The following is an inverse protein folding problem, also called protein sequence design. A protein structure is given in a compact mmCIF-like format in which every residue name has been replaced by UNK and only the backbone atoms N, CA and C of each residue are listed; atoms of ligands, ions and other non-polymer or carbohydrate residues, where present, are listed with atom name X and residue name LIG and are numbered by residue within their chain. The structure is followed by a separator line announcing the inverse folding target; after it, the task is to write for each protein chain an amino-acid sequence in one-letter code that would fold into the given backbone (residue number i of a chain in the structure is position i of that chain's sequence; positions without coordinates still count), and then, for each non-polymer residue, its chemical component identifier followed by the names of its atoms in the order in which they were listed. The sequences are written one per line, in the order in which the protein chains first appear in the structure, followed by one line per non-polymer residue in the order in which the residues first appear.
data_IF_807572394612
#
_entry.id   IF_807572394612
#
_cell.length_a   1.000
_cell.length_b   1.000
_cell.length_c   1.000
_cell.angle_alpha   90.00
_cell.angle_beta   90.00
_cell.angle_gamma   90.00
#
_symmetry.space_group_name_H-M   'P 1'
#
loop_
_entity.id
_entity.type
_entity.pdbx_description
1 polymer ?
#
# COMPACT_ATOMS: atom_id res chain seq x y z
N UNK A 1 12.77 -1.32 20.06
CA UNK A 1 11.96 -0.17 19.14
C UNK A 1 10.81 -0.89 18.17
N UNK A 2 9.99 -1.66 18.15
CA UNK A 2 9.25 -2.85 17.61
C UNK A 2 8.82 -2.24 16.24
N UNK A 3 9.84 -2.42 15.20
CA UNK A 3 9.68 -1.81 13.45
C UNK A 3 8.68 -2.77 12.84
N UNK A 4 7.78 -2.61 12.14
CA UNK A 4 7.12 -3.70 11.25
C UNK A 4 8.70 -4.28 10.17
N UNK A 5 8.74 -5.41 9.68
CA UNK A 5 9.39 -6.09 8.63
C UNK A 5 9.05 -5.39 7.74
N UNK A 6 7.72 -5.30 7.15
CA UNK A 6 6.98 -5.18 5.97
C UNK A 6 5.59 -4.56 6.19
N UNK A 7 5.10 -3.82 4.82
CA UNK A 7 3.62 -2.97 5.45
C UNK A 7 3.40 -3.51 3.75
N UNK A 8 2.14 -3.08 3.64
CA UNK A 8 1.48 -3.11 1.88
C UNK A 8 0.56 -1.46 2.08
N UNK A 9 0.55 -1.41 0.58
CA UNK A 9 -0.10 -0.21 -0.29
C UNK A 9 -1.02 -0.59 -0.90
N UNK A 10 -2.48 -0.75 -0.78
CA UNK A 10 -3.89 -1.77 -1.28
C UNK A 10 -3.64 -0.31 -2.78
N UNK A 11 -3.57 0.50 -3.50
CA UNK A 11 -3.41 0.75 -4.27
C UNK A 11 -1.75 -0.30 -4.92
N UNK A 12 -0.95 -0.05 -4.67
CA UNK A 12 0.08 -0.92 -5.38
C UNK A 12 0.16 -2.71 -4.19
N UNK A 13 -0.81 -2.92 -4.25
CA UNK A 13 -1.36 -4.98 -4.28
C UNK A 13 -0.38 -4.99 -4.65
N UNK A 14 0.46 -5.38 -5.66
CA UNK A 14 1.16 -6.58 -7.02
C UNK A 14 2.46 -6.42 -5.79
N UNK A 15 3.02 -4.75 -5.99
CA UNK A 15 4.16 -4.54 -5.28
C UNK A 15 4.48 -5.18 -4.05
N UNK A 16 3.16 -5.32 -2.93
CA UNK A 16 3.32 -5.30 -1.44
C UNK A 16 3.00 -6.43 -1.67
N UNK A 17 2.66 -7.60 -1.96
CA UNK A 17 2.77 -9.16 -2.37
C UNK A 17 4.41 -9.65 -2.42
N UNK A 18 4.69 -9.00 -3.56
CA UNK A 18 6.37 -9.35 -4.16
C UNK A 18 7.44 -8.89 -2.85
N UNK A 19 6.87 -7.25 -2.49
CA UNK A 19 7.51 -7.42 -1.23
C UNK A 19 7.64 -8.11 0.29
N UNK A 20 6.38 -8.66 0.20
CA UNK A 20 6.03 -9.77 1.36
C UNK A 20 7.04 -11.12 1.61
N UNK A 21 6.45 -11.20 -0.37
CA UNK A 21 6.99 -12.66 -0.66
C UNK A 21 8.92 -12.70 -0.70
N UNK A 22 9.25 -11.70 -0.76
CA UNK A 22 11.11 -11.75 -0.96
C UNK A 22 11.36 -11.58 0.49
N UNK A 23 10.47 -10.64 1.58
CA UNK A 23 10.84 -11.07 2.84
C UNK A 23 10.60 -12.60 3.68
N UNK A 24 9.47 -13.00 3.09
CA UNK A 24 9.13 -14.35 3.65
C UNK A 24 9.91 -15.63 3.76
N UNK A 25 10.60 -15.48 1.95
CA UNK A 25 11.13 -16.32 1.13
C UNK A 25 10.08 -17.24 0.99
N UNK A 26 8.74 -16.46 0.89
CA UNK A 26 7.90 -17.44 -0.47
C UNK A 26 7.86 -17.06 -1.98
N UNK A 27 7.19 -17.43 -2.65
CA UNK A 27 6.45 -17.07 -4.02
C UNK A 27 5.43 -16.24 -4.12
N UNK A 28 5.14 -15.60 -4.54
CA UNK A 28 3.68 -14.97 -4.95
C UNK A 28 3.04 -15.91 -5.92
N UNK A 29 1.83 -16.32 -5.62
CA UNK A 29 0.93 -16.85 -7.30
C UNK A 29 0.13 -15.16 -6.92
N UNK A 30 0.20 -15.24 -8.27
CA UNK A 30 -0.48 -13.80 -9.38
C UNK A 30 -2.10 -14.44 -9.46
N UNK A 31 -2.75 -14.01 -8.71
CA UNK A 31 -4.43 -14.62 -8.90
C UNK A 31 -4.65 -13.95 -10.24
N UNK A 32 -5.64 -14.38 -10.74
CA UNK A 32 -5.68 -14.78 -12.28
C UNK A 32 -6.88 -13.27 -12.17
N UNK A 33 -7.82 -12.73 -10.99
CA UNK A 33 -8.20 -11.47 -10.86
C UNK A 33 -8.33 -11.00 -9.66
N UNK A 34 -8.36 -9.39 -9.38
CA UNK A 34 -8.79 -8.92 -8.49
C UNK A 34 -10.41 -9.08 -8.22
N UNK A 35 -10.70 -9.90 -6.65
CA UNK A 35 -12.05 -9.53 -6.78
C UNK A 35 -12.30 -7.83 -5.79
N UNK A 36 -13.22 -7.44 -6.88
CA UNK A 36 -13.29 -6.10 -6.48
C UNK A 36 -14.92 -6.65 -5.54
N UNK A 37 -14.29 -6.63 -4.03
CA UNK A 37 -15.72 -6.59 -3.30
C UNK A 37 -16.53 -6.21 -2.68
N UNK A 38 -16.07 -4.33 -3.25
CA UNK A 38 -16.79 -3.10 -2.22
C UNK A 38 -17.80 -2.86 -3.42
N UNK A 39 -18.81 -3.46 -3.81
CA UNK A 39 -19.59 -2.20 -5.48
C UNK A 39 -20.70 -1.51 -4.18
N UNK A 40 -20.73 -1.41 -3.52
CA UNK A 40 -21.30 -0.81 -2.68
C UNK A 40 -20.91 0.69 -1.98
N UNK A 41 -19.17 0.70 -2.04
CA UNK A 41 -18.84 2.33 -1.54
C UNK A 41 -19.24 3.11 -2.32
N UNK A 42 -19.00 4.23 -1.30
CA UNK A 42 -19.18 5.35 -1.94
C UNK A 42 -18.14 5.72 -2.71
N UNK A 43 -18.23 6.70 -3.62
CA UNK A 43 -17.00 7.31 -4.46
C UNK A 43 -16.85 8.30 -4.28
N UNK A 44 -15.68 8.91 -3.95
CA UNK A 44 -15.22 10.05 -3.85
C UNK A 44 -15.80 11.22 -3.92
N UNK A 45 -16.48 11.42 -5.48
CA UNK A 45 -17.45 12.09 -6.18
C UNK A 45 -18.91 12.23 -5.29
N UNK A 46 -19.10 11.36 -4.77
CA UNK A 46 -20.19 11.01 -4.10
C UNK A 46 -20.27 11.98 -2.70
N UNK A 47 -19.24 12.88 -2.45
CA UNK A 47 -19.15 13.61 -1.32
C UNK A 47 -19.17 14.65 -1.66
N UNK A 48 -19.82 15.63 -0.85
CA UNK A 48 -19.76 17.22 -0.94
C UNK A 48 -18.59 18.00 -0.62
N UNK A 49 -17.72 19.05 -1.58
CA UNK A 49 -16.24 19.39 -1.20
C UNK A 49 -16.24 19.96 0.74
N UNK A 50 -17.84 20.65 0.80
CA UNK A 50 -16.95 20.37 2.70
C UNK A 50 -17.71 19.36 3.33
N UNK A 51 -17.66 18.48 3.25
CA UNK A 51 -17.75 16.70 3.50
C UNK A 51 -16.30 16.43 3.41
N UNK A 52 -15.54 16.50 2.16
CA UNK A 52 -14.59 16.32 1.99
C UNK A 52 -13.81 16.79 2.64
N UNK A 53 -13.63 18.17 2.51
CA UNK A 53 -12.84 18.79 3.16
C UNK A 53 -12.67 18.77 5.21
N UNK A 54 -14.08 18.21 5.49
CA UNK A 54 -13.78 17.94 7.16
C UNK A 54 -13.46 16.48 7.51
N UNK A 55 -13.65 15.12 6.80
CA UNK A 55 -13.05 14.45 6.31
C UNK A 55 -11.53 14.13 5.93
N UNK A 56 -10.58 15.33 5.50
CA UNK A 56 -9.09 15.93 5.67
C UNK A 56 -8.77 15.94 6.69
N UNK A 57 -9.48 16.75 7.44
CA UNK A 57 -9.10 17.55 8.70
C UNK A 57 -8.95 16.78 9.87
N UNK A 58 -10.87 15.74 10.03
CA UNK A 58 -10.71 14.79 11.11
C UNK A 58 -9.22 13.77 11.21
N UNK A 59 -8.94 13.66 9.41
CA UNK A 59 -7.91 12.56 9.51
C UNK A 59 -6.60 12.95 9.35
N UNK A 60 -5.97 14.10 9.36
CA UNK A 60 -5.16 15.28 9.34
C UNK A 60 -3.62 14.29 9.34
N UNK A 61 -3.84 13.41 10.61
CA UNK A 61 -2.78 12.40 11.40
C UNK A 61 -2.67 11.42 10.50
N UNK A 62 -3.82 10.27 9.86
CA UNK A 62 -3.74 9.62 8.61
C UNK A 62 -3.13 10.11 7.60
N UNK A 63 -3.67 11.05 6.87
CA UNK A 63 -3.25 11.56 6.03
C UNK A 63 -1.45 11.82 5.74
N UNK A 64 -1.01 12.30 7.28
CA UNK A 64 0.57 12.24 7.39
C UNK A 64 1.22 11.13 7.29
N UNK A 65 0.51 10.36 8.26
CA UNK A 65 1.20 8.59 8.53
C UNK A 65 1.38 8.05 7.05
N UNK A 66 0.57 8.40 6.50
CA UNK A 66 -0.12 7.14 5.02
C UNK A 66 0.75 7.81 4.04
N UNK A 67 1.62 9.31 4.05
CA UNK A 67 2.16 9.92 3.40
C UNK A 67 4.09 9.17 3.66
N UNK A 68 3.93 9.47 5.22
CA UNK A 68 5.06 8.75 5.30
C UNK A 68 5.78 7.06 4.84
N UNK A 69 4.11 6.54 5.10
CA UNK A 69 4.44 5.36 4.82
C UNK A 69 4.48 4.92 3.28
N UNK A 70 4.00 5.55 2.69
CA UNK A 70 4.27 5.65 0.91
C UNK A 70 5.38 5.23 0.79
N UNK A 71 6.22 6.90 1.21
CA UNK A 71 7.46 7.47 0.91
C UNK A 71 8.67 6.03 1.32
N UNK A 72 8.43 5.48 2.57
CA UNK A 72 9.02 4.83 3.45
C UNK A 72 8.76 3.16 2.23
N UNK A 73 7.76 2.82 2.02
CA UNK A 73 7.33 1.82 0.70
C UNK A 73 8.04 1.82 -0.44
N UNK A 74 7.92 3.20 -0.86
CA UNK A 74 8.98 3.58 -2.29
C UNK A 74 10.87 2.84 -2.17
N UNK A 75 11.15 3.18 -0.89
CA UNK A 75 12.25 2.90 -0.65
C UNK A 75 12.86 1.33 -0.03
N UNK A 76 11.48 1.19 0.42
CA UNK A 76 11.83 -0.24 0.69
C UNK A 76 11.72 -1.31 -0.47
N UNK A 77 11.01 -0.94 -1.56
CA UNK A 77 10.43 -1.50 -2.85
C UNK A 77 12.16 -1.28 -3.43
N UNK A 78 12.50 -0.45 -3.67
CA UNK A 78 13.92 -0.46 -4.23
C UNK A 78 14.97 -1.55 -4.10
N UNK A 79 14.92 -1.31 -3.05
CA UNK A 79 15.99 -2.07 -1.72
C UNK A 79 15.64 -3.73 -2.46
N UNK A 80 14.29 -4.29 -2.18
CA UNK A 80 14.12 -5.33 -2.81
C UNK A 80 14.60 -5.67 -3.97
N UNK A 81 14.03 -4.50 -5.04
CA UNK A 81 13.90 -5.19 -6.53
C UNK A 81 16.02 -4.74 -6.91
N UNK A 82 16.62 -4.10 -6.05
CA UNK A 82 17.95 -4.04 -6.40
C UNK A 82 18.66 -5.02 -5.69
N UNK A 83 18.38 -5.75 -4.87
CA UNK A 83 18.35 -7.49 -4.47
C UNK A 83 18.74 -8.38 -5.73
N UNK A 84 17.55 -8.78 -6.11
CA UNK A 84 16.93 -9.27 -7.15
C UNK A 84 17.38 -9.35 -8.11
N UNK A 85 18.27 -8.56 -8.35
CA UNK A 85 18.99 -8.38 -9.72
C UNK A 85 20.45 -8.74 -9.85
N UNK A 86 20.85 -8.70 -8.26
CA UNK A 86 22.58 -9.40 -8.08
C UNK A 86 22.05 -11.40 -7.40
N UNK A 87 21.04 -11.67 -7.70
CA UNK A 87 21.10 -13.63 -7.27
C UNK A 87 21.00 -14.16 -8.96
N UNK A 88 20.68 -13.28 -9.96
CA UNK A 88 20.23 -13.72 -11.09
C UNK A 88 21.60 -14.07 -11.95
#
# INVERSE_FOLDING_TARGET
MNRYEAYGLQERFEASARLFADRLGVKVEEAAKRAKETSDRPAVSDLSAPVRQEMHDRNALDVALYRFAKNRFEDQFEETMGRSSKTA
#
